data_IF_067899164979
#
_entry.id   IF_067899164979
#
_cell.length_a   1.000
_cell.length_b   1.000
_cell.length_c   1.000
_cell.angle_alpha   90.00
_cell.angle_beta   90.00
_cell.angle_gamma   90.00
#
_symmetry.space_group_name_H-M   'P 1'
#
loop_
_entity.id
_entity.type
_entity.pdbx_description
1 polymer ?
#
# COMPACT_ATOMS: atom_id res chain seq x y z
N UNK A 1 -31.23 7.29 -14.67
CA UNK A 1 -30.94 6.09 -15.57
C UNK A 1 -29.38 5.34 -14.68
N UNK A 2 -29.41 4.40 -14.45
CA UNK A 2 -28.09 3.37 -13.29
C UNK A 2 -27.48 2.49 -14.73
N UNK A 3 -26.45 3.26 -14.93
CA UNK A 3 -25.41 3.00 -15.82
C UNK A 3 -25.24 1.29 -15.79
N UNK A 4 -24.53 0.83 -16.47
CA UNK A 4 -24.80 -0.74 -15.87
C UNK A 4 -22.91 -0.93 -16.69
N UNK A 5 -22.01 -1.02 -15.61
CA UNK A 5 -20.70 -0.95 -16.04
C UNK A 5 -20.12 -1.99 -16.51
N UNK A 6 -20.70 -3.83 -16.49
CA UNK A 6 -20.93 -4.69 -16.99
C UNK A 6 -21.01 -4.70 -18.38
N UNK A 7 -21.63 -3.80 -19.06
CA UNK A 7 -21.94 -4.30 -20.72
C UNK A 7 -20.84 -2.62 -21.07
N UNK A 8 -20.32 -2.91 -22.50
CA UNK A 8 -19.38 -2.30 -22.56
C UNK A 8 -20.44 -0.97 -23.58
N UNK A 9 -21.33 -1.44 -24.23
CA UNK A 9 -21.96 -0.22 -24.69
C UNK A 9 -22.49 1.10 -23.87
N UNK A 10 -22.58 0.58 -22.22
CA UNK A 10 -22.84 1.93 -21.59
C UNK A 10 -21.62 2.53 -20.89
N UNK A 11 -20.49 1.61 -21.10
CA UNK A 11 -19.07 2.25 -20.40
C UNK A 11 -18.96 3.00 -21.83
N UNK A 12 -18.97 2.66 -23.39
CA UNK A 12 -18.73 3.29 -24.33
C UNK A 12 -19.63 4.78 -24.20
N UNK A 13 -20.56 4.27 -24.06
CA UNK A 13 -21.81 6.29 -24.29
C UNK A 13 -21.16 6.78 -22.84
N UNK A 14 -21.16 6.94 -22.01
CA UNK A 14 -20.55 7.22 -20.41
C UNK A 14 -18.66 7.76 -21.24
N UNK A 15 -18.23 6.89 -21.80
CA UNK A 15 -16.64 7.54 -22.35
C UNK A 15 -17.01 8.79 -23.60
N UNK A 16 -17.82 8.59 -24.50
CA UNK A 16 -18.31 9.16 -25.58
C UNK A 16 -19.23 10.41 -24.95
N UNK A 17 -19.45 10.71 -23.93
CA UNK A 17 -20.41 12.16 -23.77
C UNK A 17 -19.88 12.49 -22.67
N UNK A 18 -19.17 11.51 -21.47
CA UNK A 18 -18.61 13.00 -20.47
C UNK A 18 -17.56 13.53 -20.58
N UNK A 19 -18.15 15.14 -20.56
CA UNK A 19 -17.20 15.95 -20.81
C UNK A 19 -15.31 16.14 -20.04
N UNK A 20 -15.42 15.67 -19.06
CA UNK A 20 -14.25 15.09 -18.71
C UNK A 20 -12.91 14.37 -19.24
N UNK A 21 -13.74 13.11 -19.73
CA UNK A 21 -13.22 12.18 -20.38
C UNK A 21 -12.62 12.75 -21.62
N UNK A 22 -13.62 13.65 -22.97
CA UNK A 22 -12.82 13.82 -23.73
C UNK A 22 -12.40 15.04 -23.64
N UNK A 23 -12.07 16.27 -22.56
CA UNK A 23 -11.18 17.01 -21.90
C UNK A 23 -9.62 16.15 -22.47
N UNK A 24 -9.49 15.06 -21.37
CA UNK A 24 -8.43 13.80 -21.21
C UNK A 24 -7.83 13.20 -22.74
N UNK A 25 -8.94 12.98 -23.84
CA UNK A 25 -8.77 12.69 -25.15
C UNK A 25 -8.43 13.57 -26.01
N UNK A 26 -8.27 14.70 -25.52
CA UNK A 26 -7.70 15.68 -26.62
C UNK A 26 -6.31 15.56 -26.89
N UNK A 27 -5.80 15.79 -28.26
CA UNK A 27 -4.52 16.15 -28.14
C UNK A 27 -3.58 17.11 -27.83
N UNK A 28 -4.33 18.09 -27.58
CA UNK A 28 -3.20 19.49 -27.07
C UNK A 28 -4.26 19.02 -24.94
N UNK A 29 -4.50 17.91 -24.34
CA UNK A 29 -5.14 17.85 -23.24
C UNK A 29 -3.89 18.49 -22.17
N UNK A 30 -2.39 18.04 -22.45
CA UNK A 30 -1.44 18.73 -21.73
C UNK A 30 -1.28 20.27 -21.42
N UNK A 31 -1.26 21.24 -22.59
CA UNK A 31 -1.79 22.85 -22.65
C UNK A 31 -3.05 22.85 -22.04
N UNK A 32 -4.09 22.14 -21.68
CA UNK A 32 -5.21 22.60 -21.52
C UNK A 32 -5.28 22.81 -19.85
N UNK A 33 -4.61 21.04 -19.83
CA UNK A 33 -5.02 20.97 -17.84
C UNK A 33 -3.77 21.76 -17.33
N UNK A 34 -2.73 22.10 -17.81
CA UNK A 34 -1.85 23.06 -17.56
C UNK A 34 -2.02 24.40 -17.63
N UNK A 35 -2.57 25.19 -17.94
CA UNK A 35 -3.04 26.51 -18.38
C UNK A 35 -4.53 26.93 -17.24
N UNK A 36 -5.38 25.62 -17.21
CA UNK A 36 -6.41 25.82 -16.65
C UNK A 36 -6.42 25.56 -14.72
N UNK A 37 -5.18 24.75 -14.65
CA UNK A 37 -4.67 24.65 -13.16
C UNK A 37 -4.17 25.53 -12.71
N UNK A 38 -3.08 26.54 -13.98
CA UNK A 38 -2.11 27.29 -13.27
C UNK A 38 -3.44 28.21 -12.95
N UNK A 39 -3.98 29.06 -14.27
CA UNK A 39 -5.13 29.56 -14.26
C UNK A 39 -6.06 29.74 -12.77
N UNK A 40 -6.33 28.64 -12.70
CA UNK A 40 -7.83 28.79 -11.77
C UNK A 40 -7.38 27.92 -10.28
N UNK A 41 -6.63 27.03 -10.24
CA UNK A 41 -6.22 26.18 -9.21
C UNK A 41 -5.05 27.03 -8.65
N UNK A 42 -4.00 27.06 -8.92
CA UNK A 42 -2.77 27.48 -8.70
C UNK A 42 -3.11 29.23 -7.57
N UNK A 43 -4.05 30.07 -9.15
CA UNK A 43 -4.23 31.46 -8.21
C UNK A 43 -5.11 31.34 -7.39
N UNK A 44 -5.61 30.05 -6.76
CA UNK A 44 -6.89 30.24 -6.41
C UNK A 44 -8.63 31.50 -6.49
N UNK A 45 -8.64 31.25 -8.37
CA UNK A 45 -9.91 31.98 -8.56
C UNK A 45 -10.48 31.12 -9.26
N UNK A 46 -11.88 31.84 -8.80
CA UNK A 46 -13.13 30.85 -9.42
C UNK A 46 -13.45 31.55 -11.15
N UNK A 47 -13.56 32.64 -11.07
CA UNK A 47 -14.17 33.22 -12.41
C UNK A 47 -12.50 34.01 -12.76
N UNK A 48 -13.24 34.16 -14.32
CA UNK A 48 -11.92 35.38 -15.01
C UNK A 48 -12.76 35.92 -16.05
N UNK A 49 -12.48 37.27 -16.02
CA UNK A 49 -12.88 38.22 -17.03
C UNK A 49 -12.44 37.49 -18.60
N UNK A 50 -13.28 37.70 -19.47
CA UNK A 50 -12.69 37.83 -21.14
C UNK A 50 -11.19 38.03 -21.52
N UNK A 51 -11.39 39.52 -21.48
CA UNK A 51 -9.60 39.83 -21.84
C UNK A 51 -8.46 39.83 -20.46
N UNK A 52 -9.26 39.29 -19.44
CA UNK A 52 -7.65 38.70 -18.40
C UNK A 52 -7.50 37.37 -18.73
N UNK A 53 -8.63 36.36 -19.11
CA UNK A 53 -7.97 35.25 -19.32
C UNK A 53 -7.54 35.31 -20.44
N UNK A 54 -8.04 36.22 -21.47
CA UNK A 54 -7.14 35.98 -22.72
C UNK A 54 -5.92 36.62 -23.01
N UNK A 55 -5.50 37.17 -21.48
CA UNK A 55 -3.80 38.10 -21.86
C UNK A 55 -3.17 36.89 -21.30
N UNK A 56 -3.42 36.12 -20.08
CA UNK A 56 -2.99 34.93 -19.50
C UNK A 56 -2.66 33.40 -20.36
N UNK A 57 -3.87 33.01 -21.37
CA UNK A 57 -3.50 32.22 -22.23
C UNK A 57 -2.85 33.03 -23.34
N UNK A 58 -2.12 34.05 -23.70
CA UNK A 58 -1.45 34.55 -24.37
C UNK A 58 -0.13 34.35 -23.81
N UNK A 59 -0.11 34.64 -22.41
CA UNK A 59 1.79 34.61 -22.05
C UNK A 59 2.00 33.24 -22.07
N UNK A 60 0.66 32.54 -21.92
CA UNK A 60 1.25 31.01 -21.14
C UNK A 60 1.86 30.30 -22.82
N UNK A 61 0.49 30.87 -23.63
CA UNK A 61 1.17 30.24 -24.99
C UNK A 61 2.43 30.36 -25.55
N UNK A 62 2.86 31.81 -25.10
CA UNK A 62 4.10 32.26 -25.87
C UNK A 62 5.21 31.61 -25.28
N UNK A 63 5.39 31.25 -23.84
CA UNK A 63 6.12 30.45 -23.48
C UNK A 63 6.52 28.86 -23.80
N UNK A 64 5.13 28.29 -23.74
CA UNK A 64 4.94 27.20 -24.34
C UNK A 64 5.26 26.88 -26.05
N UNK A 65 5.57 28.03 -26.77
CA UNK A 65 5.65 27.56 -27.95
C UNK A 65 7.27 28.52 -28.17
N UNK A 66 8.00 28.02 -26.95
CA UNK A 66 9.33 28.94 -27.59
C UNK A 66 10.77 28.34 -28.13
N UNK A 67 10.39 27.03 -27.94
CA UNK A 67 10.97 26.27 -28.78
C UNK A 67 10.84 25.75 -30.09
N UNK A 68 9.21 25.40 -30.10
CA UNK A 68 8.95 24.72 -31.44
C UNK A 68 6.86 25.72 -31.37
N UNK A 69 6.80 25.68 -32.28
CA UNK A 69 5.28 26.58 -32.44
C UNK A 69 4.24 25.16 -32.42
N UNK A 70 4.51 24.41 -31.59
CA UNK A 70 3.04 23.55 -31.23
C UNK A 70 1.93 24.18 -31.02
N UNK A 71 1.53 25.39 -30.75
CA UNK A 71 0.04 26.00 -30.08
C UNK A 71 0.03 26.93 -31.23
N UNK A 72 -0.73 26.91 -32.57
CA UNK A 72 -0.27 28.32 -33.32
C UNK A 72 -1.47 28.76 -33.42
N UNK A 73 -2.49 28.95 -32.98
CA UNK A 73 -3.77 29.31 -32.76
C UNK A 73 -3.89 30.60 -31.83
N UNK A 74 -4.79 31.58 -32.32
CA UNK A 74 -5.12 32.29 -31.75
C UNK A 74 -5.92 32.16 -29.55
N UNK A 75 -4.97 32.66 -28.57
CA UNK A 75 -5.95 32.30 -27.64
C UNK A 75 -7.49 32.69 -27.40
N UNK A 76 -7.94 33.35 -28.19
CA UNK A 76 -9.46 33.70 -27.91
C UNK A 76 -9.85 32.56 -28.78
N UNK A 77 -9.62 31.84 -30.15
CA UNK A 77 -9.99 30.67 -30.45
C UNK A 77 -10.18 29.15 -29.62
N UNK A 78 -9.34 29.50 -28.67
CA UNK A 78 -9.06 28.04 -27.98
C UNK A 78 -10.06 28.29 -26.57
N UNK A 79 -9.90 29.40 -26.44
CA UNK A 79 -10.94 29.59 -25.32
C UNK A 79 -12.53 29.45 -25.57
N UNK A 80 -13.11 29.78 -26.89
CA UNK A 80 -14.36 29.04 -27.32
C UNK A 80 -14.44 28.21 -27.66
N UNK A 81 -13.23 27.35 -28.60
CA UNK A 81 -13.30 25.93 -28.28
C UNK A 81 -13.73 25.68 -27.12
N UNK A 82 -12.64 25.30 -25.97
CA UNK A 82 -12.94 25.16 -25.14
C UNK A 82 -14.55 25.27 -24.28
N UNK A 83 -14.92 26.56 -24.45
CA UNK A 83 -15.99 26.68 -24.12
C UNK A 83 -17.49 25.73 -24.52
N UNK A 84 -17.71 26.09 -26.36
CA UNK A 84 -17.87 24.81 -26.99
C UNK A 84 -18.19 23.52 -26.83
N UNK A 85 -16.95 23.23 -25.88
CA UNK A 85 -16.53 21.83 -25.44
C UNK A 85 -17.29 21.26 -24.39
N UNK A 86 -17.47 22.65 -23.48
CA UNK A 86 -17.97 22.06 -21.93
C UNK A 86 -17.38 21.92 -21.08
N UNK A 87 -16.10 22.89 -21.37
CA UNK A 87 -14.62 22.59 -20.42
C UNK A 87 -14.74 24.12 -19.36
N UNK A 88 -15.30 24.87 -20.04
CA UNK A 88 -15.30 26.48 -19.66
C UNK A 88 -16.83 26.68 -19.72
N UNK A 89 -17.23 27.30 -18.63
CA UNK A 89 -18.25 28.10 -18.86
C UNK A 89 -18.19 29.37 -19.09
N UNK A 90 -19.29 30.48 -20.12
CA UNK A 90 -18.95 31.38 -20.42
C UNK A 90 -20.29 32.06 -20.07
N UNK A 91 -20.30 32.86 -19.62
CA UNK A 91 -21.32 33.95 -18.83
C UNK A 91 -21.60 35.47 -19.17
N UNK A 92 -22.78 36.23 -18.56
CA UNK A 92 -22.74 37.92 -18.34
C UNK A 92 -22.80 37.70 -16.79
N UNK A 93 -22.25 39.00 -16.31
CA UNK A 93 -23.01 39.14 -15.02
C UNK A 93 -23.49 40.28 -15.15
N UNK A 94 -24.44 40.35 -13.83
CA UNK A 94 -25.62 41.37 -14.22
C UNK A 94 -25.16 42.70 -14.63
N UNK A 95 -25.66 43.18 -15.31
CA UNK A 95 -24.87 44.70 -15.80
C UNK A 95 -23.85 45.01 -16.63
N UNK A 96 -22.61 43.41 -16.50
CA UNK A 96 -21.34 43.83 -17.02
C UNK A 96 -21.62 43.40 -18.87
N UNK A 97 -20.58 44.04 -19.28
CA UNK A 97 -20.79 43.99 -20.56
C UNK A 97 -19.42 43.39 -21.01
N UNK A 98 -18.45 42.44 -20.19
CA UNK A 98 -17.74 41.63 -20.54
C UNK A 98 -18.32 40.13 -19.53
N UNK A 99 -17.79 39.09 -20.93
CA UNK A 99 -17.85 37.57 -20.47
C UNK A 99 -17.03 37.31 -19.21
N UNK A 100 -17.74 36.65 -18.76
CA UNK A 100 -17.13 35.91 -17.39
C UNK A 100 -16.85 34.73 -17.82
N UNK A 101 -15.50 33.78 -17.42
CA UNK A 101 -15.57 32.22 -17.37
C UNK A 101 -15.16 31.92 -16.71
N UNK A 102 -15.55 30.68 -16.36
CA UNK A 102 -15.38 29.47 -14.72
C UNK A 102 -15.27 27.94 -15.33
N UNK A 103 -14.31 27.56 -14.96
CA UNK A 103 -14.62 25.92 -14.85
C UNK A 103 -15.23 25.33 -14.47
N UNK A 104 -16.03 24.35 -15.50
CA UNK A 104 -17.30 23.58 -15.65
C UNK A 104 -16.91 22.68 -14.09
N UNK A 105 -18.32 21.96 -13.94
CA UNK A 105 -18.07 20.81 -12.94
C UNK A 105 -17.16 19.56 -13.54
N UNK A 106 -17.49 19.32 -14.66
CA UNK A 106 -16.90 18.06 -16.10
C UNK A 106 -15.22 18.89 -15.93
N UNK A 107 -14.73 20.16 -15.96
CA UNK A 107 -13.44 20.33 -16.12
C UNK A 107 -12.37 20.19 -14.89
N UNK A 108 -13.36 20.46 -13.76
CA UNK A 108 -12.84 20.25 -12.35
C UNK A 108 -12.55 18.75 -11.79
N UNK A 109 -13.59 18.00 -12.38
CA UNK A 109 -12.84 16.53 -12.31
C UNK A 109 -11.86 16.16 -12.70
N UNK A 110 -11.98 16.36 -13.65
CA UNK A 110 -10.23 16.14 -14.56
C UNK A 110 -9.33 16.70 -14.10
N UNK A 111 -9.55 17.74 -13.72
CA UNK A 111 -7.62 17.89 -12.77
C UNK A 111 -7.71 17.62 -11.98
N UNK A 112 -9.08 17.44 -10.84
CA UNK A 112 -8.91 16.76 -9.46
C UNK A 112 -8.55 14.96 -9.85
N UNK A 113 -8.76 14.82 -11.22
CA UNK A 113 -7.85 13.42 -11.50
C UNK A 113 -6.63 13.17 -11.44
N UNK A 114 -6.27 13.99 -12.37
CA UNK A 114 -5.08 14.71 -12.76
C UNK A 114 -4.03 14.80 -11.13
N UNK A 115 -4.63 15.41 -10.56
CA UNK A 115 -3.81 15.15 -9.50
C UNK A 115 -3.73 14.33 -8.26
N UNK A 116 -4.69 13.23 -8.61
CA UNK A 116 -5.16 12.17 -7.99
C UNK A 116 -4.32 10.78 -8.68
N UNK A 117 -3.47 11.77 -9.68
CA UNK A 117 -2.47 10.47 -10.25
C UNK A 117 -1.36 11.10 -10.08
N UNK A 118 -1.18 12.07 -9.45
CA UNK A 118 0.51 12.68 -9.09
C UNK A 118 0.17 12.00 -7.37
N UNK A 119 -0.51 12.32 -6.63
CA UNK A 119 -0.56 11.36 -4.97
C UNK A 119 0.27 10.43 -4.59
N UNK A 120 1.15 10.25 -5.06
CA UNK A 120 2.41 9.01 -4.95
C UNK A 120 2.43 8.69 -3.20
N UNK A 121 1.85 9.56 -2.73
CA UNK A 121 2.16 9.34 -1.06
C UNK A 121 0.65 8.92 0.06
N UNK A 122 0.71 8.22 0.16
CA UNK A 122 -0.97 7.45 1.24
C UNK A 122 -0.15 7.65 2.32
N UNK A 123 -1.07 8.22 2.93
CA UNK A 123 -1.26 8.13 4.18
C UNK A 123 -2.52 8.44 5.35
N UNK A 124 -3.77 7.90 4.48
CA UNK A 124 -4.84 7.85 4.91
C UNK A 124 -5.64 6.58 5.31
N UNK A 125 -5.28 4.90 5.12
CA UNK A 125 -5.89 3.98 5.17
C UNK A 125 -6.30 3.39 6.36
N UNK A 126 -5.73 3.97 7.39
CA UNK A 126 -5.82 3.33 8.95
C UNK A 126 -7.22 4.48 9.23
N UNK A 127 -6.96 5.90 9.19
CA UNK A 127 -7.58 6.95 9.17
C UNK A 127 -9.60 6.74 8.06
N UNK A 128 -9.61 6.39 7.13
CA UNK A 128 -10.53 6.10 6.24
C UNK A 128 -11.38 4.60 7.05
N UNK A 129 -10.66 3.52 7.24
CA UNK A 129 -11.27 2.71 7.70
C UNK A 129 -12.10 2.87 9.06
N UNK A 130 -11.09 3.18 10.01
CA UNK A 130 -12.03 4.05 11.15
C UNK A 130 -13.01 4.95 10.63
N UNK A 131 -12.89 5.71 9.54
CA UNK A 131 -14.49 6.64 9.43
C UNK A 131 -15.84 5.60 8.72
N UNK A 132 -14.99 4.72 8.00
CA UNK A 132 -15.91 3.83 7.51
C UNK A 132 -16.83 2.93 8.35
N UNK A 133 -15.70 2.33 9.91
CA UNK A 133 -16.14 1.87 10.73
C UNK A 133 -17.29 3.15 11.58
N UNK A 134 -16.66 3.91 11.63
CA UNK A 134 -17.59 4.82 12.16
C UNK A 134 -18.78 5.53 11.95
N UNK A 135 -18.87 5.69 10.16
CA UNK A 135 -20.17 5.78 9.67
C UNK A 135 -21.44 4.53 9.62
N UNK A 136 -20.33 3.53 9.77
CA UNK A 136 -21.39 2.27 9.80
C UNK A 136 -22.16 1.74 10.75
N UNK A 137 -21.14 2.70 12.05
CA UNK A 137 -22.05 2.77 13.37
C UNK A 137 -22.91 3.38 13.58
N UNK A 138 -22.68 5.09 13.31
CA UNK A 138 -23.94 5.87 13.20
C UNK A 138 -24.84 5.46 12.25
N UNK A 139 -24.58 4.90 10.85
CA UNK A 139 -26.15 4.57 10.20
C UNK A 139 -26.54 3.05 11.07
N UNK A 140 -26.00 2.36 12.09
CA UNK A 140 -26.03 1.26 12.79
C UNK A 140 -27.01 1.61 13.83
N UNK A 141 -26.40 2.33 14.88
CA UNK A 141 -26.97 2.96 15.94
C UNK A 141 -28.55 4.15 15.66
N UNK A 142 -28.56 4.74 14.56
CA UNK A 142 -30.11 4.77 13.84
C UNK A 142 -30.92 4.10 14.65
N UNK A 143 -30.59 3.10 15.45
CA UNK A 143 -31.52 1.62 15.73
C UNK A 143 -30.23 1.37 16.96
N UNK A 144 -31.03 1.61 18.21
CA UNK A 144 -30.63 1.31 19.69
C UNK A 144 -29.50 -0.23 19.47
N UNK A 145 -29.47 -0.74 20.71
CA UNK A 145 -28.79 -0.08 21.94
C UNK A 145 -27.35 -0.68 22.46
N UNK A 146 -26.50 -0.23 23.24
CA UNK A 146 -25.84 -0.86 24.25
C UNK A 146 -25.06 0.03 25.23
N UNK A 147 -25.09 -0.67 26.51
CA UNK A 147 -25.31 0.09 27.55
C UNK A 147 -24.22 1.11 28.55
N UNK A 148 -22.51 0.96 28.42
CA UNK A 148 -21.54 0.95 29.56
C UNK A 148 -21.04 1.53 28.63
N UNK A 149 -20.11 2.35 27.36
CA UNK A 149 -19.72 3.09 26.81
C UNK A 149 -20.68 4.47 26.75
N UNK A 150 -21.64 3.99 26.71
CA UNK A 150 -22.72 4.86 26.32
C UNK A 150 -23.21 5.77 27.89
N UNK A 151 -22.85 5.60 28.90
CA UNK A 151 -22.89 6.64 29.82
C UNK A 151 -22.42 8.11 29.64
N UNK A 152 -21.12 7.83 29.21
CA UNK A 152 -20.47 9.46 29.46
C UNK A 152 -20.88 10.26 27.71
N UNK A 153 -21.47 9.48 26.82
CA UNK A 153 -22.04 9.92 25.55
C UNK A 153 -23.32 10.31 26.11
N UNK A 154 -23.95 9.22 27.11
CA UNK A 154 -25.21 9.96 27.43
C UNK A 154 -25.72 11.22 28.15
N UNK A 155 -24.38 11.88 28.96
CA UNK A 155 -24.68 12.23 29.58
C UNK A 155 -24.24 13.70 28.36
N UNK A 156 -23.65 13.80 27.40
CA UNK A 156 -24.43 15.41 26.59
C UNK A 156 -24.76 15.06 25.52
N UNK A 157 -25.76 13.65 25.27
CA UNK A 157 -26.66 13.46 24.54
C UNK A 157 -27.54 13.72 24.98
N UNK A 158 -27.61 13.59 27.20
CA UNK A 158 -29.41 13.98 27.97
C UNK A 158 -29.36 15.39 27.04
N UNK A 159 -27.98 16.21 27.87
CA UNK A 159 -28.42 17.84 27.06
C UNK A 159 -29.31 17.72 25.68
N UNK A 160 -28.51 17.37 24.44
CA UNK A 160 -29.25 17.29 23.75
C UNK A 160 -30.44 16.66 23.45
N UNK A 161 -31.17 15.53 23.94
CA UNK A 161 -32.34 14.40 24.06
C UNK A 161 -33.16 15.62 25.09
N UNK A 162 -32.71 16.66 25.90
CA UNK A 162 -34.09 16.93 26.73
C UNK A 162 -34.36 18.18 25.81
N UNK A 163 -33.80 18.65 24.48
CA UNK A 163 -33.82 19.34 24.03
C UNK A 163 -34.90 18.80 23.39
N UNK A 164 -34.61 17.48 22.50
CA UNK A 164 -35.11 16.78 21.84
C UNK A 164 -36.45 15.68 22.45
N UNK A 165 -36.37 15.53 23.62
CA UNK A 165 -37.52 15.49 24.74
C UNK A 165 -38.54 15.98 24.63
N UNK A 166 -38.16 17.60 24.72
CA UNK A 166 -38.91 18.49 24.08
C UNK A 166 -39.69 19.42 22.95
N UNK A 167 -39.21 17.99 22.14
CA UNK A 167 -38.98 18.15 20.51
C UNK A 167 -40.59 16.69 20.72
N UNK A 168 -40.14 15.80 20.92
CA UNK A 168 -40.83 14.27 20.87
C UNK A 168 -41.77 14.44 22.03
N UNK A 169 -42.22 15.15 22.91
CA UNK A 169 -43.48 15.79 24.00
C UNK A 169 -44.58 16.51 22.95
N UNK A 170 -43.55 17.21 22.31
CA UNK A 170 -44.34 17.79 20.67
C UNK A 170 -44.61 16.90 19.40
N UNK A 171 -44.63 15.32 19.74
CA UNK A 171 -44.96 14.60 18.41
C UNK A 171 -44.14 14.69 17.30
N UNK A 172 -42.67 15.22 17.64
CA UNK A 172 -41.83 15.31 16.15
C UNK A 172 -40.38 14.24 16.49
N UNK A 173 -40.84 12.72 16.20
CA UNK A 173 -39.97 11.90 16.31
C UNK A 173 -39.21 11.77 14.82
N UNK A 174 -38.54 12.19 14.97
CA UNK A 174 -37.86 12.73 13.64
C UNK A 174 -37.12 11.39 13.01
N UNK A 175 -37.80 10.12 12.46
CA UNK A 175 -37.07 9.01 11.79
C UNK A 175 -35.65 9.66 10.90
N UNK A 176 -34.64 9.10 10.02
CA UNK A 176 -34.33 9.75 8.81
C UNK A 176 -34.92 9.14 7.87
N UNK A 177 -35.51 10.22 7.51
CA UNK A 177 -35.75 9.98 6.17
C UNK A 177 -34.86 8.87 5.21
N UNK A 178 -35.76 8.32 4.66
CA UNK A 178 -35.29 6.78 3.28
C UNK A 178 -34.50 7.94 2.61
N UNK A 179 -34.65 9.42 2.74
CA UNK A 179 -33.46 9.88 1.39
C UNK A 179 -31.97 10.10 1.82
N UNK A 180 -32.35 10.50 3.77
CA UNK A 180 -30.72 10.82 4.35
C UNK A 180 -30.45 8.99 4.27
N UNK A 181 -30.98 8.20 4.68
CA UNK A 181 -30.61 6.85 4.82
C UNK A 181 -29.79 6.50 3.62
N UNK A 182 -30.39 6.83 2.19
CA UNK A 182 -29.51 6.28 0.65
C UNK A 182 -28.40 6.82 0.80
N UNK A 183 -28.30 8.76 1.31
CA UNK A 183 -27.40 10.01 1.19
C UNK A 183 -25.80 8.63 2.03
N UNK A 184 -26.56 8.36 3.17
CA UNK A 184 -25.24 8.21 4.23
C UNK A 184 -24.93 6.89 4.12
N UNK A 185 -25.68 6.10 3.46
CA UNK A 185 -25.17 4.71 2.64
C UNK A 185 -24.30 4.75 1.61
N UNK A 186 -24.53 5.90 0.47
CA UNK A 186 -23.62 6.20 -0.69
C UNK A 186 -22.40 6.66 -0.24
N UNK A 187 -21.94 7.94 0.84
CA UNK A 187 -20.96 7.98 1.54
C UNK A 187 -20.57 6.73 2.15
N UNK A 188 -21.15 6.17 2.52
CA UNK A 188 -20.14 4.34 3.48
C UNK A 188 -19.63 4.05 2.22
N UNK A 189 -20.78 3.60 1.13
CA UNK A 189 -20.42 3.13 0.03
C UNK A 189 -18.94 3.55 -0.68
N UNK A 190 -18.82 4.74 -1.34
CA UNK A 190 -17.68 5.64 -1.87
C UNK A 190 -16.88 5.54 -0.65
N UNK A 191 -17.09 5.51 0.68
CA UNK A 191 -15.11 5.78 1.11
C UNK A 191 -14.76 4.49 1.72
N UNK A 192 -15.92 3.05 1.63
CA UNK A 192 -15.16 1.60 1.36
C UNK A 192 -14.38 1.41 0.23
N UNK A 193 -15.19 1.91 -1.06
CA UNK A 193 -14.66 1.77 -2.36
C UNK A 193 -13.30 2.38 -2.60
N UNK A 194 -13.15 3.75 -1.90
CA UNK A 194 -12.11 4.20 -2.15
C UNK A 194 -10.82 3.48 -1.30
N UNK A 195 -11.15 3.34 0.36
CA UNK A 195 -10.51 2.25 1.07
C UNK A 195 -9.80 1.12 0.39
N UNK A 196 -10.42 0.72 -0.08
CA UNK A 196 -10.29 -0.92 -1.29
C UNK A 196 -9.20 -0.33 -2.03
N UNK A 197 -9.62 0.91 -3.02
CA UNK A 197 -8.25 1.51 -3.99
C UNK A 197 -7.08 1.43 -3.35
N UNK A 198 -7.30 2.07 -1.94
CA UNK A 198 -5.96 2.34 -1.40
C UNK A 198 -5.43 1.12 -0.93
N UNK A 199 -5.88 0.07 -0.40
CA UNK A 199 -5.65 -1.40 -0.18
C UNK A 199 -4.18 -1.57 -1.66
N UNK A 200 -5.02 -1.59 -2.69
CA UNK A 200 -4.39 -2.07 -3.82
C UNK A 200 -3.01 -0.93 -4.14
N UNK A 201 -3.25 0.25 -4.02
CA UNK A 201 -2.08 1.04 -4.15
C UNK A 201 -0.86 0.68 -3.02
N UNK A 202 -1.14 0.21 -1.87
CA UNK A 202 -0.27 -0.04 -0.50
C UNK A 202 0.35 -1.27 -1.45
N UNK A 203 -0.66 -2.45 -2.14
CA UNK A 203 -0.22 -3.37 -2.49
C UNK A 203 1.05 -3.50 -3.20
N UNK A 204 0.66 -2.65 -4.36
CA UNK A 204 1.80 -2.33 -5.61
C UNK A 204 2.68 -1.26 -5.03
N UNK A 205 2.91 -0.38 -3.88
CA UNK A 205 3.72 0.38 -3.65
C UNK A 205 4.98 -1.04 -3.04
N UNK A 206 4.55 -1.83 -2.31
CA UNK A 206 5.25 -3.03 -1.69
C UNK A 206 6.00 -3.55 -2.79
N UNK A 207 4.89 -3.92 -3.99
CA UNK A 207 5.60 -4.51 -4.85
C UNK A 207 6.66 -3.94 -5.51
N UNK A 208 6.92 -2.73 -5.71
CA UNK A 208 7.65 -1.98 -6.84
C UNK A 208 9.01 -2.08 -5.61
N UNK A 209 9.19 -1.59 -4.34
CA UNK A 209 9.96 -1.59 -2.84
C UNK A 209 10.35 -3.27 -3.21
N UNK A 210 10.02 -4.32 -3.36
CA UNK A 210 10.06 -5.54 -3.36
C UNK A 210 10.89 -5.19 -4.66
N UNK A 211 10.89 -5.31 -5.67
CA UNK A 211 11.63 -5.09 -6.84
C UNK A 211 12.82 -4.32 -6.94
N UNK A 212 12.83 -3.08 -6.46
CA UNK A 212 13.53 -2.31 -6.70
C UNK A 212 14.85 -2.88 -5.12
N UNK A 213 14.45 -3.47 -4.42
CA UNK A 213 15.43 -3.94 -3.21
C UNK A 213 16.05 -5.23 -3.81
N UNK A 214 15.68 -5.83 -4.70
CA UNK A 214 16.34 -7.15 -5.46
C UNK A 214 17.11 -6.54 -6.73
N UNK A 215 17.07 -5.59 -7.55
CA UNK A 215 17.53 -4.66 -8.50
C UNK A 215 18.97 -4.39 -7.84
N UNK A 216 18.91 -4.15 -6.67
CA UNK A 216 20.15 -3.63 -5.80
C UNK A 216 21.18 -4.38 -5.19
N UNK A 217 20.67 -5.64 -4.92
CA UNK A 217 21.62 -7.12 -4.69
C UNK A 217 21.76 -7.68 -5.81
N UNK A 218 21.26 -7.86 -7.34
CA UNK A 218 21.79 -8.38 -7.64
C UNK A 218 23.08 -7.52 -8.45
N UNK A 219 22.79 -6.27 -8.55
CA UNK A 219 23.74 -5.05 -9.49
C UNK A 219 25.02 -5.60 -8.27
N UNK A 220 24.96 -5.59 -6.91
CA UNK A 220 26.27 -5.47 -6.07
C UNK A 220 26.86 -7.10 -5.80
N UNK A 221 28.10 -7.64 -6.15
CA UNK A 221 28.82 -8.72 -6.22
C UNK A 221 29.13 -8.48 -4.59
N UNK A 222 28.16 -8.55 -3.31
CA UNK A 222 28.72 -8.69 -2.10
C UNK A 222 28.73 -10.39 -1.73
N UNK A 223 29.40 -10.09 -0.24
CA UNK A 223 29.81 -11.54 0.73
C UNK A 223 28.55 -12.08 1.30
N UNK A 224 28.56 -13.98 1.62
CA UNK A 224 27.54 -13.93 1.74
C UNK A 224 27.19 -13.18 3.27
N UNK A 225 27.81 -13.00 4.48
CA UNK A 225 27.20 -12.43 5.47
C UNK A 225 26.53 -10.80 5.55
N UNK A 226 27.25 -10.19 4.48
CA UNK A 226 27.25 -8.51 4.06
C UNK A 226 25.48 -8.88 3.70
N UNK A 227 24.92 -9.96 2.29
CA UNK A 227 23.99 -10.09 1.64
C UNK A 227 22.63 -10.57 2.66
N UNK A 228 22.78 -11.14 3.46
CA UNK A 228 21.88 -11.65 4.71
C UNK A 228 21.30 -10.46 5.54
N UNK A 229 22.86 -9.57 6.12
CA UNK A 229 22.38 -8.07 6.82
C UNK A 229 21.81 -6.86 6.22
N UNK A 230 21.98 -7.16 4.90
CA UNK A 230 21.19 -6.07 3.78
C UNK A 230 20.43 -6.20 3.48
N UNK A 231 19.65 -7.51 3.03
CA UNK A 231 18.21 -7.66 3.09
C UNK A 231 17.40 -7.82 4.29
N UNK A 232 18.02 -8.25 5.29
CA UNK A 232 17.02 -7.93 6.75
C UNK A 232 16.94 -6.89 6.81
N UNK A 233 18.02 -5.54 7.09
CA UNK A 233 18.00 -4.24 7.23
C UNK A 233 16.63 -3.52 5.92
N UNK A 234 16.84 -4.44 4.84
CA UNK A 234 16.06 -3.72 3.60
C UNK A 234 14.72 -4.11 3.76
N UNK A 235 14.54 -4.79 4.65
CA UNK A 235 12.61 -5.50 4.84
C UNK A 235 11.80 -4.54 6.01
N UNK A 236 13.54 -4.45 7.29
CA UNK A 236 13.01 -3.26 8.28
C UNK A 236 12.69 -2.41 7.76
N UNK A 237 13.64 -1.72 6.95
CA UNK A 237 13.39 -0.61 6.57
C UNK A 237 11.51 -0.44 5.38
N UNK A 238 11.71 -1.55 4.59
CA UNK A 238 9.97 -0.88 3.97
C UNK A 238 9.42 -1.31 5.51
N UNK A 239 9.80 -1.99 6.55
CA UNK A 239 8.44 -2.18 7.28
C UNK A 239 8.35 -0.76 8.18
N UNK A 240 9.69 -0.20 8.41
CA UNK A 240 9.74 1.04 8.93
C UNK A 240 9.47 2.38 8.18
N UNK A 241 9.08 2.15 7.08
CA UNK A 241 8.61 3.37 6.41
C UNK A 241 7.18 3.06 7.09
N UNK A 242 6.44 4.99 6.42
CA UNK A 242 5.42 5.17 6.67
C UNK A 242 4.13 4.49 6.39
N UNK A 243 4.53 3.62 5.08
CA UNK A 243 3.50 2.79 4.35
C UNK A 243 3.24 1.51 5.35
N UNK A 244 4.75 1.47 5.77
CA UNK A 244 4.74 -0.51 6.34
C UNK A 244 4.14 -0.13 8.35
N UNK A 245 4.63 0.63 8.39
CA UNK A 245 3.69 1.22 9.72
C UNK A 245 2.08 0.98 10.20
N UNK A 246 1.92 2.07 8.91
CA UNK A 246 0.20 2.67 8.49
C UNK A 246 -0.46 0.85 8.26
N UNK A 247 0.51 0.13 7.30
CA UNK A 247 -0.05 -1.00 6.78
C UNK A 247 -0.19 -2.17 8.28
N UNK A 248 1.24 -2.38 8.89
CA UNK A 248 1.01 -3.07 9.61
C UNK A 248 -0.07 -2.90 11.08
N UNK A 249 -0.37 -1.70 11.44
CA UNK A 249 -1.30 -0.62 12.48
C UNK A 249 -2.58 -1.23 11.74
N UNK A 250 -2.70 -1.06 10.68
CA UNK A 250 -4.23 -1.52 9.77
C UNK A 250 -4.95 -2.72 9.73
N UNK A 251 -3.85 -3.56 9.69
CA UNK A 251 -3.38 -5.04 9.68
C UNK A 251 -3.89 -5.63 10.78
N UNK A 252 -3.42 -5.50 11.64
CA UNK A 252 -3.32 -5.98 13.19
C UNK A 252 -5.08 -5.38 13.71
N UNK A 253 -5.17 -3.93 13.68
CA UNK A 253 -6.67 -3.68 13.48
C UNK A 253 -7.79 -4.66 12.82
N UNK A 254 -7.34 -5.29 11.69
CA UNK A 254 -8.55 -5.88 10.67
C UNK A 254 -8.54 -7.19 11.05
N UNK A 255 -7.70 -7.92 12.13
CA UNK A 255 -7.35 -9.16 12.48
C UNK A 255 -7.73 -8.87 13.87
N UNK A 256 -8.40 -7.79 14.78
CA UNK A 256 -8.65 -7.97 15.72
C UNK A 256 -10.35 -8.81 15.99
N UNK A 257 -10.63 -9.94 16.45
CA UNK A 257 -11.81 -10.68 16.24
C UNK A 257 -12.89 -9.87 16.89
N UNK A 258 -12.82 -8.79 17.99
CA UNK A 258 -14.22 -8.24 18.11
C UNK A 258 -14.38 -7.53 17.15
N UNK A 259 -13.17 -6.48 16.72
CA UNK A 259 -14.04 -5.89 15.08
C UNK A 259 -14.52 -6.56 14.33
N UNK A 260 -13.55 -7.51 13.99
CA UNK A 260 -14.22 -8.20 12.75
C UNK A 260 -16.36 -8.67 13.17
N UNK A 261 -16.32 -9.20 14.68
CA UNK A 261 -17.37 -9.63 15.07
C UNK A 261 -18.68 -8.34 15.17
N UNK A 262 -18.00 -7.04 15.33
CA UNK A 262 -19.09 -5.89 15.32
C UNK A 262 -19.66 -5.15 14.20
N UNK A 263 -17.96 -5.15 13.16
CA UNK A 263 -18.08 -5.28 11.80
C UNK A 263 -19.63 -5.68 10.90
N UNK A 264 -19.58 -6.80 11.12
CA UNK A 264 -20.73 -8.38 10.71
C UNK A 264 -21.99 -7.68 11.43
N UNK A 265 -22.09 -7.54 12.63
CA UNK A 265 -23.27 -7.07 13.11
C UNK A 265 -23.45 -5.90 12.56
N UNK A 266 -23.18 -4.54 12.43
CA UNK A 266 -23.50 -3.78 11.82
C UNK A 266 -24.10 -3.81 10.19
N UNK A 267 -23.35 -4.02 9.41
CA UNK A 267 -23.37 -4.50 8.32
C UNK A 267 -25.11 -5.41 8.18
N UNK A 268 -25.24 -6.75 8.85
CA UNK A 268 -26.38 -7.32 9.40
C UNK A 268 -27.67 -6.24 9.80
N UNK A 269 -27.29 -5.28 10.32
CA UNK A 269 -28.20 -4.28 10.81
C UNK A 269 -29.00 -3.61 9.65
N UNK A 270 -27.72 -3.16 9.05
CA UNK A 270 -27.99 -1.96 7.97
C UNK A 270 -29.07 -2.67 7.07
N UNK A 271 -28.37 -4.14 6.41
CA UNK A 271 -29.09 -4.65 5.65
C UNK A 271 -30.58 -5.16 5.88
N UNK A 272 -30.75 -5.17 7.31
CA UNK A 272 -31.99 -5.78 7.75
C UNK A 272 -33.40 -4.27 7.55
N UNK A 273 -32.97 -3.17 7.14
CA UNK A 273 -33.85 -2.25 6.79
C UNK A 273 -34.37 -2.04 5.33
N UNK A 274 -35.88 -2.05 5.12
CA UNK A 274 -36.61 -2.50 3.57
C UNK A 274 -35.74 -1.91 3.08
N UNK A 275 -35.41 -0.11 2.91
CA UNK A 275 -34.90 0.85 1.94
C UNK A 275 -33.55 0.35 1.50
N UNK A 276 -32.70 -0.63 2.49
CA UNK A 276 -31.32 -1.47 1.58
C UNK A 276 -31.39 -2.88 1.26
N UNK A 277 -32.31 -2.91 1.50
CA UNK A 277 -31.99 -5.07 1.11
C UNK A 277 -32.38 -5.03 -0.19
N UNK A 278 -32.39 -3.86 -1.25
CA UNK A 278 -32.14 -4.03 -2.62
C UNK A 278 -30.42 -3.51 -2.99
N UNK A 279 -29.89 -2.85 -2.04
CA UNK A 279 -28.51 -2.34 -2.66
C UNK A 279 -27.66 -3.78 -2.53
N UNK A 280 -28.22 -4.56 -1.57
CA UNK A 280 -26.79 -5.43 -0.76
C UNK A 280 -25.98 -6.27 -2.10
N UNK A 281 -26.59 -7.05 -2.95
CA UNK A 281 -25.89 -7.45 -4.33
C UNK A 281 -24.95 -6.91 -4.90
N UNK A 282 -25.34 -5.41 -5.49
CA UNK A 282 -24.28 -4.11 -5.75
C UNK A 282 -23.62 -3.22 -5.10
N UNK A 283 -23.40 -3.59 -3.70
CA UNK A 283 -22.82 -3.25 -3.01
C UNK A 283 -21.66 -4.02 -2.36
N UNK A 284 -20.24 -2.79 -2.05
CA UNK A 284 -18.99 -3.67 -1.75
C UNK A 284 -19.04 -4.13 -0.12
N UNK A 285 -19.56 -2.97 0.66
CA UNK A 285 -19.83 -2.97 2.09
C UNK A 285 -20.13 -4.50 2.33
N UNK A 286 -21.31 -5.34 1.91
CA UNK A 286 -20.93 -6.77 2.78
C UNK A 286 -20.22 -8.01 2.66
N UNK A 287 -18.99 -7.26 1.08
CA UNK A 287 -17.82 -7.80 1.17
C UNK A 287 -16.34 -7.64 1.55
N UNK A 288 -16.76 -6.53 2.15
CA UNK A 288 -15.61 -5.57 2.12
C UNK A 288 -14.71 -6.40 3.50
N UNK A 289 -14.91 -6.78 4.51
CA UNK A 289 -14.43 -7.74 5.61
C UNK A 289 -13.49 -8.62 4.50
N UNK A 290 -13.87 -9.63 3.44
CA UNK A 290 -13.67 -10.38 2.60
C UNK A 290 -11.94 -10.11 1.83
N UNK A 291 -12.93 -8.71 1.33
CA UNK A 291 -12.08 -7.99 0.48
C UNK A 291 -11.11 -7.41 0.69
N UNK A 292 -11.04 -6.65 2.12
CA UNK A 292 -9.53 -6.37 2.81
C UNK A 292 -8.58 -7.38 3.49
N UNK A 293 -9.41 -8.33 3.79
CA UNK A 293 -8.70 -9.45 4.20
C UNK A 293 -7.47 -10.21 3.39
N UNK A 294 -8.39 -10.33 1.87
CA UNK A 294 -8.06 -10.77 0.99
C UNK A 294 -6.04 -10.26 0.08
N UNK A 295 -6.65 -8.47 0.50
CA UNK A 295 -5.56 -7.58 0.36
C UNK A 295 -4.77 -7.65 1.13
N UNK A 296 -5.06 -7.53 2.26
CA UNK A 296 -3.54 -7.71 3.22
C UNK A 296 -2.73 -9.33 3.45
N UNK A 297 -3.60 -10.31 2.70
CA UNK A 297 -2.90 -11.73 2.89
C UNK A 297 -1.90 -11.50 1.40
N UNK A 298 -2.64 -10.43 0.31
CA UNK A 298 -1.75 -10.69 -1.12
C UNK A 298 -0.14 -9.90 -0.51
N UNK A 299 -0.49 -8.86 0.33
CA UNK A 299 0.54 -8.07 0.99
C UNK A 299 1.78 -9.06 1.56
N UNK A 300 1.10 -9.66 2.34
CA UNK A 300 1.76 -10.88 3.11
C UNK A 300 2.68 -11.57 2.10
N UNK A 301 1.86 -12.09 1.52
CA UNK A 301 2.41 -13.20 0.43
C UNK A 301 3.47 -13.14 -0.60
N UNK A 302 3.18 -11.44 -0.85
CA UNK A 302 4.28 -11.00 -1.78
C UNK A 302 5.94 -10.71 -0.88
N UNK A 303 5.63 -10.47 0.13
CA UNK A 303 6.89 -10.52 1.45
C UNK A 303 7.36 -11.83 1.27
N UNK A 304 6.75 -13.17 1.41
CA UNK A 304 6.96 -14.06 2.28
C UNK A 304 7.36 -15.06 1.02
N UNK A 305 7.46 -14.39 -0.16
CA UNK A 305 7.81 -14.94 -1.93
C UNK A 305 8.98 -14.36 -1.89
N UNK A 306 9.41 -13.15 -1.53
CA UNK A 306 10.50 -12.40 -1.39
C UNK A 306 11.50 -13.39 -0.48
N UNK A 307 11.03 -13.71 0.60
CA UNK A 307 12.25 -14.59 1.72
C UNK A 307 12.39 -15.30 1.60
N UNK A 308 11.45 -16.62 0.54
CA UNK A 308 11.46 -17.76 0.50
C UNK A 308 12.57 -17.40 -1.26
N UNK A 309 12.16 -16.92 -2.25
CA UNK A 309 13.47 -16.85 -3.33
C UNK A 309 14.72 -16.03 -3.00
N UNK A 310 14.73 -15.62 -2.06
CA UNK A 310 16.21 -14.97 -1.53
C UNK A 310 16.62 -16.36 -0.44
N UNK A 311 16.17 -16.96 0.02
CA UNK A 311 16.49 -18.19 0.55
C UNK A 311 17.34 -19.43 -0.28
N UNK A 312 16.62 -19.51 -1.30
CA UNK A 312 16.99 -19.92 -2.45
C UNK A 312 18.25 -19.84 -3.40
N UNK A 313 17.87 -18.23 -3.19
CA UNK A 313 19.17 -17.59 -4.25
C UNK A 313 20.70 -18.13 -3.09
N UNK A 314 20.20 -17.80 -1.89
CA UNK A 314 21.89 -18.22 -1.29
C UNK A 314 21.90 -20.09 -0.89
N UNK A 315 20.88 -20.43 -1.43
CA UNK A 315 21.46 -22.03 -1.65
C UNK A 315 21.96 -22.10 -2.81
N UNK A 316 21.60 -21.64 -3.52
CA UNK A 316 21.97 -21.83 -5.08
C UNK A 316 23.93 -21.36 -5.08
N UNK A 317 23.83 -19.83 -4.98
CA UNK A 317 25.60 -19.83 -4.55
C UNK A 317 26.10 -20.36 -4.10
N UNK A 318 25.77 -20.55 -3.00
CA UNK A 318 26.50 -21.75 -1.90
C UNK A 318 26.63 -23.34 -2.88
N UNK A 319 25.97 -23.39 -3.53
CA UNK A 319 26.42 -24.49 -4.54
C UNK A 319 27.60 -24.62 -5.65
N UNK A 320 27.21 -23.36 -6.11
CA UNK A 320 28.58 -22.53 -7.07
C UNK A 320 29.72 -22.46 -6.33
N UNK A 321 29.52 -21.45 -5.63
CA UNK A 321 30.96 -21.32 -4.48
C UNK A 321 31.93 -23.02 -4.38
N UNK A 322 30.86 -24.17 -4.00
CA UNK A 322 31.48 -25.24 -3.29
C UNK A 322 31.51 -25.87 -4.54
N UNK A 323 31.45 -26.06 -5.88
CA UNK A 323 31.38 -25.75 -6.61
C UNK A 323 32.78 -25.44 -7.83
N UNK A 324 32.97 -24.28 -7.32
CA UNK A 324 34.39 -24.03 -7.83
C UNK A 324 35.43 -23.56 -6.69
N UNK A 325 35.14 -24.12 -5.22
CA UNK A 325 36.04 -24.66 -4.62
C UNK A 325 36.41 -26.15 -4.98
N UNK A 326 35.95 -26.75 -5.33
CA UNK A 326 36.19 -28.32 -5.80
C UNK A 326 36.88 -28.18 -7.12
N UNK A 327 36.21 -27.34 -8.23
CA UNK A 327 37.22 -27.21 -9.40
C UNK A 327 38.61 -26.93 -9.20
N UNK A 328 39.07 -26.17 -8.47
CA UNK A 328 40.47 -24.99 -7.71
C UNK A 328 41.17 -26.13 -7.27
N UNK A 329 40.25 -27.28 -6.18
CA UNK A 329 41.40 -28.27 -5.43
C UNK A 329 41.40 -29.37 -6.50
N UNK A 330 40.55 -29.47 -7.58
CA UNK A 330 40.96 -30.56 -8.76
C UNK A 330 42.49 -30.24 -9.75
N UNK A 331 42.13 -28.98 -10.02
CA UNK A 331 43.39 -27.98 -10.87
C UNK A 331 44.27 -28.12 -9.75
N UNK A 332 44.37 -27.79 -8.66
CA UNK A 332 46.01 -27.84 -7.68
C UNK A 332 46.28 -28.90 -7.84
N UNK A 333 45.36 -30.31 -7.50
CA UNK A 333 45.47 -31.75 -7.54
C UNK A 333 46.37 -32.22 -8.73
N UNK A 334 45.92 -31.63 -10.27
CA UNK A 334 46.37 -31.80 -11.98
C UNK A 334 48.00 -31.13 -11.52
N UNK A 335 47.75 -29.55 -10.95
CA UNK A 335 49.19 -29.44 -11.26
C UNK A 335 50.21 -29.86 -10.05
N UNK A 336 49.59 -31.00 -8.60
CA UNK A 336 50.69 -31.03 -8.37
C UNK A 336 51.10 -32.84 -8.81
N UNK A 337 50.21 -33.40 -9.28
CA UNK A 337 50.60 -34.55 -9.79
C UNK A 337 51.72 -34.14 -11.37
N UNK A 338 51.65 -33.14 -11.70
CA UNK A 338 52.79 -32.57 -12.83
C UNK A 338 53.91 -32.56 -12.13
N UNK A 339 53.97 -31.93 -11.27
CA UNK A 339 55.22 -31.37 -10.46
C UNK A 339 55.70 -32.67 -9.34
N UNK A 340 55.23 -33.81 -9.37
CA UNK A 340 55.19 -34.97 -8.47
C UNK A 340 56.89 -35.47 -8.73
N UNK A 341 57.18 -35.09 -9.86
CA UNK A 341 59.00 -36.07 -9.94
C UNK A 341 59.63 -34.85 -10.59
N UNK A 342 59.35 -34.16 -10.16
CA UNK A 342 60.35 -32.69 -9.88
C UNK A 342 60.15 -31.57 -8.98
N UNK A 343 59.97 -32.39 -7.63
CA UNK A 343 59.47 -31.15 -7.29
C UNK A 343 60.32 -30.23 -7.07
N UNK A 344 59.89 -28.67 -6.66
CA UNK A 344 60.80 -26.92 -6.57
C UNK A 344 62.09 -27.74 -5.60
N UNK A 345 63.07 -27.52 -5.99
CA UNK A 345 64.74 -27.54 -5.11
C UNK A 345 64.64 -26.46 -4.01
N UNK A 346 64.32 -25.48 -4.06
CA UNK A 346 64.12 -24.14 -3.00
C UNK A 346 63.15 -24.84 -1.96
N UNK A 347 64.12 -24.23 -0.52
CA UNK A 347 63.34 -25.08 0.68
C UNK A 347 62.49 -23.89 1.02
N UNK A 348 62.43 -23.10 0.32
CA UNK A 348 61.24 -21.91 0.67
C UNK A 348 60.43 -21.56 -1.06
N UNK A 349 59.99 -22.52 -0.93
CA UNK A 349 59.10 -22.33 -2.30
C UNK A 349 57.40 -21.86 -2.46
N UNK A 350 56.83 -21.52 -1.33
CA UNK A 350 55.58 -21.13 -1.28
C UNK A 350 55.41 -20.30 0.26
N UNK A 351 54.92 -18.88 -0.01
CA UNK A 351 55.16 -18.06 0.88
C UNK A 351 52.85 -18.42 1.42
N UNK A 352 52.78 -19.04 2.46
CA UNK A 352 51.19 -18.89 2.97
C UNK A 352 50.81 -17.39 3.93
N UNK A 353 49.95 -16.63 3.08
CA UNK A 353 49.13 -15.71 3.98
C UNK A 353 48.29 -15.93 5.47
N UNK A 354 48.93 -16.10 6.11
CA UNK A 354 48.28 -16.22 7.69
C UNK A 354 49.82 -17.57 8.17
N UNK A 355 49.37 -17.70 9.61
CA UNK A 355 49.98 -18.16 10.55
C UNK A 355 49.26 -19.71 10.55
N UNK A 356 49.86 -21.01 10.14
CA UNK A 356 49.47 -22.03 10.12
C UNK A 356 48.66 -22.43 11.37
N UNK A 357 47.23 -22.32 11.82
CA UNK A 357 46.86 -23.55 12.74
C UNK A 357 47.77 -24.79 13.35
N UNK A 358 48.50 -24.75 14.18
CA UNK A 358 48.84 -26.12 14.70
C UNK A 358 48.13 -26.51 15.32
N UNK A 359 46.89 -27.52 14.77
CA UNK A 359 46.36 -28.50 15.92
C UNK A 359 47.13 -29.83 16.41
N UNK A 360 47.80 -29.74 17.79
CA UNK A 360 48.62 -30.84 18.15
C UNK A 360 47.48 -31.62 18.43
N UNK A 361 47.83 -33.41 18.01
CA UNK A 361 47.38 -34.46 18.29
C UNK A 361 46.39 -34.44 20.05
N UNK A 362 47.04 -33.74 20.74
CA UNK A 362 46.57 -33.65 22.07
C UNK A 362 45.63 -32.45 22.51
N UNK A 363 45.26 -31.74 21.40
CA UNK A 363 44.32 -30.49 20.99
C UNK A 363 43.51 -30.88 20.41
N UNK A 364 43.01 -32.19 19.97
CA UNK A 364 41.66 -32.49 19.50
C UNK A 364 40.72 -33.30 20.73
N UNK A 365 40.06 -32.65 21.32
CA UNK A 365 38.38 -33.13 22.45
C UNK A 365 38.70 -34.40 22.11
N UNK A 366 38.29 -35.13 23.52
CA UNK A 366 37.60 -36.39 22.97
C UNK A 366 36.60 -36.37 21.75
N UNK A 367 36.18 -37.55 20.86
CA UNK A 367 35.19 -37.09 20.42
C UNK A 367 33.87 -37.15 21.01
N UNK A 368 33.00 -35.80 20.84
CA UNK A 368 31.46 -35.39 21.52
C UNK A 368 30.76 -36.03 20.22
N UNK A 369 29.96 -36.96 20.52
CA UNK A 369 28.98 -37.31 19.44
C UNK A 369 27.97 -36.05 19.51
N UNK A 370 27.27 -36.07 17.88
CA UNK A 370 26.32 -34.99 18.04
C UNK A 370 25.04 -35.16 19.52
N UNK A 371 24.65 -34.56 20.09
CA UNK A 371 24.01 -34.18 20.78
C UNK A 371 22.51 -35.04 20.02
N UNK A 372 22.03 -36.43 19.98
CA UNK A 372 21.14 -37.20 19.92
C UNK A 372 19.93 -36.20 20.71
N UNK A 373 19.16 -35.37 20.29
CA UNK A 373 18.00 -35.04 21.39
C UNK A 373 16.92 -36.11 20.98
N UNK A 374 16.76 -37.11 22.26
CA UNK A 374 16.00 -37.84 22.77
C UNK A 374 14.82 -37.23 23.35
N UNK A 375 13.87 -36.99 22.53
CA UNK A 375 12.85 -36.41 23.04
C UNK A 375 11.62 -37.58 24.02
N UNK A 376 12.00 -37.78 25.31
CA UNK A 376 11.17 -38.63 26.24
C UNK A 376 10.17 -38.16 26.09
N UNK A 377 8.88 -39.18 25.15
CA UNK A 377 7.40 -39.16 24.96
C UNK A 377 6.96 -39.90 25.69
N UNK A 378 7.01 -39.56 27.55
CA UNK A 378 5.66 -40.53 28.55
C UNK A 378 4.68 -39.58 27.80
N UNK A 379 3.67 -40.40 27.36
CA UNK A 379 2.27 -40.23 27.64
C UNK A 379 1.66 -39.54 26.51
N UNK A 380 1.52 -39.76 25.60
CA UNK A 380 0.30 -39.37 24.14
C UNK A 380 -0.71 -39.57 24.92
N UNK A 381 -1.24 -38.24 24.73
CA UNK A 381 -2.83 -38.11 25.44
C UNK A 381 -3.61 -37.70 23.85
N UNK A 382 -4.59 -38.66 23.81
CA UNK A 382 -5.35 -38.03 22.74
C UNK A 382 -5.81 -36.40 22.66
N UNK A 383 -5.37 -35.84 21.48
CA UNK A 383 -5.46 -34.13 21.64
C UNK A 383 -6.95 -33.72 20.85
N UNK A 384 -7.34 -32.44 22.29
CA UNK A 384 -8.59 -32.05 21.76
C UNK A 384 -8.45 -31.09 20.60
N UNK A 385 -9.25 -30.90 19.53
CA UNK A 385 -8.99 -30.23 18.46
C UNK A 385 -9.44 -28.63 18.66
N UNK A 386 -9.54 -28.59 19.64
CA UNK A 386 -10.36 -26.67 19.88
C UNK A 386 -9.17 -25.93 20.44
N UNK A 387 -8.51 -26.27 20.90
CA UNK A 387 -7.57 -25.70 21.56
C UNK A 387 -5.68 -26.21 20.99
N UNK A 388 -5.82 -26.30 19.47
CA UNK A 388 -4.16 -26.19 18.75
C UNK A 388 -4.21 -24.97 18.08
N UNK A 389 -3.17 -24.25 19.27
CA UNK A 389 -2.51 -23.23 18.90
C UNK A 389 -1.50 -23.87 17.79
N UNK A 390 -1.40 -23.28 16.48
CA UNK A 390 -0.47 -23.41 15.09
C UNK A 390 0.90 -23.29 15.87
N UNK A 391 1.27 -22.46 16.80
CA UNK A 391 2.29 -21.72 17.28
C UNK A 391 3.59 -22.73 17.50
N UNK A 392 3.47 -23.86 18.22
CA UNK A 392 3.93 -25.13 18.09
C UNK A 392 4.49 -25.86 17.03
N UNK A 393 3.51 -25.74 15.92
CA UNK A 393 4.72 -26.60 14.55
C UNK A 393 5.43 -25.48 13.56
N UNK A 394 5.84 -23.94 14.31
CA UNK A 394 6.18 -23.24 13.97
C UNK A 394 7.62 -22.63 14.86
N UNK A 395 7.32 -23.34 15.99
CA UNK A 395 8.80 -23.32 16.62
C UNK A 395 9.62 -24.30 16.61
N UNK A 396 9.93 -25.02 15.83
CA UNK A 396 11.02 -25.89 15.91
C UNK A 396 12.24 -25.54 15.35
N UNK A 397 12.45 -24.29 15.27
CA UNK A 397 13.85 -23.38 15.02
C UNK A 397 13.63 -22.53 14.79
N UNK A 398 13.30 -21.29 16.55
CA UNK A 398 13.10 -20.75 16.52
C UNK A 398 14.62 -20.02 16.80
N UNK A 399 15.26 -19.54 16.21
CA UNK A 399 16.62 -18.62 15.80
C UNK A 399 16.25 -17.23 16.57
N UNK A 400 16.09 -17.06 18.08
CA UNK A 400 16.26 -16.10 18.66
C UNK A 400 16.94 -14.78 18.11
N UNK A 401 16.58 -13.63 17.05
CA UNK A 401 17.80 -13.21 16.33
C UNK A 401 18.37 -11.96 17.18
N UNK A 402 17.72 -11.42 18.29
CA UNK A 402 18.87 -10.89 19.10
C UNK A 402 19.79 -11.85 19.98
N UNK A 403 19.52 -12.78 20.43
CA UNK A 403 20.51 -13.47 20.95
C UNK A 403 21.57 -13.54 20.21
N UNK A 404 21.20 -14.07 18.99
CA UNK A 404 22.35 -14.47 17.77
C UNK A 404 22.99 -13.23 17.39
N UNK A 405 22.71 -11.95 17.28
CA UNK A 405 23.11 -10.91 17.19
C UNK A 405 24.13 -10.62 18.39
N UNK A 406 23.77 -10.97 20.04
CA UNK A 406 24.56 -10.74 20.83
C UNK A 406 25.94 -11.68 20.60
N UNK A 407 25.47 -12.85 20.11
CA UNK A 407 26.72 -13.96 19.98
C UNK A 407 27.42 -13.57 19.05
N UNK A 408 27.14 -12.99 17.65
CA UNK A 408 27.77 -12.74 17.24
C UNK A 408 28.81 -11.40 17.12
N UNK A 409 28.16 -10.78 17.90
CA UNK A 409 28.92 -9.47 18.55
C UNK A 409 30.08 -9.87 19.47
N UNK A 410 29.78 -10.76 20.01
CA UNK A 410 31.12 -11.17 21.33
C UNK A 410 32.27 -12.02 20.59
N UNK A 411 31.88 -12.47 19.49
CA UNK A 411 32.97 -13.50 18.81
C UNK A 411 34.13 -12.71 18.17
N UNK A 412 32.79 -11.40 16.90
CA UNK A 412 33.84 -10.20 16.65
C UNK A 412 34.42 -9.90 17.87
N UNK A 413 34.30 -9.07 19.37
CA UNK A 413 34.92 -8.16 19.61
C UNK A 413 36.23 -9.67 19.69
N UNK A 414 35.89 -10.44 20.61
CA UNK A 414 37.00 -11.94 20.84
C UNK A 414 38.27 -11.90 19.67
N UNK A 415 37.76 -11.45 18.43
CA UNK A 415 38.79 -11.51 16.69
C UNK A 415 39.64 -10.70 16.94
N UNK A 416 38.69 -8.72 17.58
CA UNK A 416 39.72 -7.68 17.23
C UNK A 416 40.64 -7.47 18.50
N UNK A 417 40.92 -8.25 19.34
CA UNK A 417 41.92 -8.55 20.40
C UNK A 417 42.80 -8.86 20.66
N UNK A 418 43.14 -9.72 19.63
CA UNK A 418 44.47 -10.60 19.77
C UNK A 418 45.70 -10.38 18.19
#
# INVERSE_FOLDING_TARGET
>A
MTINFARIEDVEYVLGHHKAVKLLRKNHAPLIIAFLWSAFKEAHRQAYGSRELTTLLSDFLFSANEEETLYPRDPRAYLEEWTQEGFLRQFYENNEEEATFELTPAAERALLWITDLDKGEFVGAESRLLQVFQLLRELALGSTQDKEARLEQLLRQREELDQEILAIDNDELSRLDPTRIRERYGLIEETASKLLSDFRQIEENFRQLNARAREEQITRQSSRGEVLDEIFSAQDAIMETDQGKTFNAFWAFLMDQYRQDELDKLVQQIFKQPELSGFRNRSVVPRLKMSLVEAGDRVNKTTDRLVEQLRRFLVSRAFLENRRASQVIEEIEQLALKVKSDPPKQRFFIDLEGKPAVHLLMDRGLFEAPDVLKLDSENLAAGDAGAVTADGLYEQLYIDPAELRGRIKGIRSKRSGG
#
